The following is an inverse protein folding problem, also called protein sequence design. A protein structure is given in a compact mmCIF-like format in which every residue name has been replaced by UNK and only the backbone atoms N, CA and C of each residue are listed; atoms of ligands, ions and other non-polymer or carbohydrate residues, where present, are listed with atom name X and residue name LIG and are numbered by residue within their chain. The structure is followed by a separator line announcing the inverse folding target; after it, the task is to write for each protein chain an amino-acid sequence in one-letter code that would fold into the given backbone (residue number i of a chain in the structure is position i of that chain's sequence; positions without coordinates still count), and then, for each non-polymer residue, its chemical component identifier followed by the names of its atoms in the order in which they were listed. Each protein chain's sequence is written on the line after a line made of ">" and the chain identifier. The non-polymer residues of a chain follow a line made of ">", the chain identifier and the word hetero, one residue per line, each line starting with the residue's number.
data_IF_654411926817
#
_entry.id   IF_654411926817
#
_cell.length_a   1.000
_cell.length_b   1.000
_cell.length_c   1.000
_cell.angle_alpha   90.00
_cell.angle_beta   90.00
_cell.angle_gamma   90.00
#
_symmetry.space_group_name_H-M   'P 1'
#
loop_
_entity.id
_entity.type
_entity.pdbx_description
1 polymer ?
#
# COMPACT_ATOMS: atom_id res chain seq x y z
N UNK A 1 -19.85 -18.33 3.06
CA UNK A 1 -17.48 -18.19 3.37
C UNK A 1 -16.92 -19.17 2.97
N UNK A 2 -16.30 -18.34 2.08
CA UNK A 2 -15.60 -19.10 1.37
C UNK A 2 -14.04 -19.47 1.66
N UNK A 3 -13.59 -20.73 2.51
CA UNK A 3 -12.51 -20.90 3.38
C UNK A 3 -10.97 -20.48 2.44
N UNK A 4 -9.87 -19.36 3.27
CA UNK A 4 -9.00 -19.24 2.95
C UNK A 4 -8.14 -20.01 2.37
N UNK A 5 -7.50 -20.54 1.05
CA UNK A 5 -6.63 -21.47 0.86
C UNK A 5 -5.74 -21.79 1.63
N UNK A 6 -5.82 -23.02 1.67
CA UNK A 6 -4.54 -23.97 3.08
C UNK A 6 -3.29 -23.73 2.57
N UNK A 7 -2.36 -22.96 3.11
CA UNK A 7 -0.91 -22.73 2.90
C UNK A 7 -0.60 -24.14 2.49
N UNK A 8 0.20 -23.94 1.25
CA UNK A 8 1.20 -24.59 0.74
C UNK A 8 1.88 -24.54 2.16
N UNK A 9 2.86 -25.86 1.82
CA UNK A 9 3.97 -26.21 2.92
C UNK A 9 5.27 -25.65 2.58
N UNK A 10 5.55 -24.94 1.66
CA UNK A 10 6.35 -24.00 0.86
C UNK A 10 6.30 -22.36 1.50
N UNK A 11 5.82 -22.04 1.94
CA UNK A 11 5.19 -20.49 2.47
C UNK A 11 4.48 -20.63 3.84
N UNK A 12 4.90 -19.88 4.93
CA UNK A 12 4.30 -19.58 6.12
C UNK A 12 2.94 -18.87 6.09
N UNK A 13 2.11 -19.54 7.07
CA UNK A 13 1.01 -18.48 6.67
C UNK A 13 0.97 -17.27 7.02
N UNK A 14 0.51 -16.42 6.19
CA UNK A 14 0.25 -14.68 6.17
C UNK A 14 -0.95 -14.71 7.33
N UNK A 15 0.18 -13.86 8.41
CA UNK A 15 -0.93 -13.71 9.62
C UNK A 15 -1.16 -12.36 8.91
N UNK A 16 -2.69 -11.88 9.51
CA UNK A 16 -3.58 -10.44 9.01
C UNK A 16 -3.87 -9.51 10.25
N UNK A 17 -3.57 -8.36 10.59
CA UNK A 17 -3.16 -7.81 11.00
C UNK A 17 -4.30 -6.81 11.06
N UNK A 18 -5.87 -6.10 11.24
CA UNK A 18 -6.58 -5.04 11.50
C UNK A 18 -5.86 -3.61 12.53
N UNK A 19 -5.87 -2.44 12.14
CA UNK A 19 -5.04 -2.02 12.83
C UNK A 19 -6.29 -1.42 13.12
N UNK A 20 -7.23 -0.49 11.96
CA UNK A 20 -7.97 0.66 12.46
C UNK A 20 -7.36 2.10 11.76
N UNK A 21 -7.32 2.72 12.98
CA UNK A 21 -6.70 4.43 12.09
C UNK A 21 -5.40 4.28 13.76
N UNK A 22 -4.31 4.54 12.73
CA UNK A 22 -2.93 4.10 13.86
C UNK A 22 -2.17 5.38 13.63
N UNK A 23 -1.17 5.70 14.16
CA UNK A 23 -0.48 6.69 13.80
C UNK A 23 0.41 6.16 12.82
N UNK A 24 1.31 7.36 12.50
CA UNK A 24 1.95 7.14 11.41
C UNK A 24 3.60 6.88 11.77
N UNK A 25 3.85 7.64 12.90
CA UNK A 25 5.28 7.43 13.11
C UNK A 25 5.20 5.81 14.10
N UNK A 26 4.54 6.13 15.28
CA UNK A 26 4.86 4.60 15.46
C UNK A 26 4.53 3.86 14.77
N UNK A 27 3.36 3.47 13.89
CA UNK A 27 3.03 2.32 12.93
C UNK A 27 4.63 1.88 11.68
N UNK A 28 5.40 2.71 11.65
CA UNK A 28 6.64 2.82 11.11
C UNK A 28 7.34 2.02 11.85
N UNK A 29 8.00 2.75 13.16
CA UNK A 29 8.97 2.20 14.54
C UNK A 29 8.24 0.58 14.50
N UNK A 30 7.14 0.31 14.63
CA UNK A 30 7.15 -1.14 14.88
C UNK A 30 7.18 -1.82 13.77
N UNK A 31 6.96 -1.37 12.88
CA UNK A 31 7.27 -2.00 11.34
C UNK A 31 8.65 -2.32 11.25
N UNK A 32 10.07 -1.19 11.46
CA UNK A 32 11.07 -1.72 11.67
C UNK A 32 11.77 -2.24 13.13
N UNK A 33 10.99 -2.06 14.07
CA UNK A 33 11.68 -3.35 15.14
C UNK A 33 10.97 -4.67 14.39
N UNK A 34 9.81 -4.68 14.16
CA UNK A 34 9.77 -5.96 13.95
C UNK A 34 10.32 -6.85 12.66
N UNK A 35 10.63 -5.82 11.41
CA UNK A 35 11.76 -6.64 10.60
C UNK A 35 13.28 -6.41 11.37
N UNK A 36 13.51 -6.11 12.10
CA UNK A 36 14.98 -6.17 12.80
C UNK A 36 14.45 -7.24 13.44
N UNK A 37 14.24 -7.55 14.09
CA UNK A 37 13.95 -8.87 15.69
C UNK A 37 13.20 -9.91 15.07
N UNK A 38 12.94 -10.18 13.42
CA UNK A 38 12.08 -11.32 12.91
C UNK A 38 13.53 -12.23 12.70
N UNK A 39 12.82 -13.17 13.00
CA UNK A 39 14.00 -14.84 12.60
C UNK A 39 13.20 -15.82 11.44
N UNK A 40 14.15 -16.78 11.13
CA UNK A 40 13.16 -17.59 10.24
C UNK A 40 11.91 -18.46 10.64
N UNK A 41 11.73 -18.64 12.15
CA UNK A 41 10.58 -18.95 12.35
C UNK A 41 9.25 -17.77 12.69
N UNK A 42 9.85 -16.84 12.24
CA UNK A 42 8.68 -15.96 12.16
C UNK A 42 7.66 -15.53 11.04
N UNK A 43 6.54 -15.57 11.55
CA UNK A 43 5.39 -15.56 10.56
C UNK A 43 5.90 -14.00 9.79
N UNK A 44 5.32 -14.33 8.65
CA UNK A 44 5.11 -13.13 7.61
C UNK A 44 3.38 -12.61 7.71
N UNK A 45 3.32 -11.18 7.96
CA UNK A 45 2.71 -10.01 8.40
C UNK A 45 1.71 -9.15 7.21
N UNK A 46 0.55 -9.09 7.11
CA UNK A 46 -0.34 -7.97 6.52
C UNK A 46 -1.01 -7.28 7.45
N UNK A 47 -0.48 -6.07 7.54
CA UNK A 47 -0.89 -5.15 8.44
C UNK A 47 -2.08 -4.13 7.30
N UNK A 48 -3.27 -4.03 7.74
CA UNK A 48 -4.50 -3.20 7.16
C UNK A 48 -4.75 -2.39 8.01
N UNK A 49 -4.45 -0.87 7.54
CA UNK A 49 -4.90 0.16 8.68
C UNK A 49 -5.94 1.41 7.72
N UNK A 50 -5.67 2.72 8.36
CA UNK A 50 -5.99 3.90 8.56
C UNK A 50 -4.73 4.73 8.83
N UNK A 51 -4.42 5.78 8.48
CA UNK A 51 -3.37 7.36 9.52
C UNK A 51 -4.47 8.11 9.45
N UNK A 52 -4.05 8.88 10.80
CA UNK A 52 -4.67 10.44 10.34
C UNK A 52 -4.04 11.18 9.74
N UNK A 53 -4.49 12.56 9.15
CA UNK A 53 -3.96 13.32 8.50
C UNK A 53 -1.98 13.28 8.61
N UNK A 54 -1.68 12.89 6.99
CA UNK A 54 -0.21 13.16 7.23
C UNK A 54 0.82 12.71 5.91
N UNK A 55 1.56 13.81 5.60
CA UNK A 55 2.30 13.90 4.28
C UNK A 55 3.83 12.75 5.25
N UNK A 56 4.44 11.95 3.94
CA UNK A 56 5.44 11.25 3.62
C UNK A 56 6.24 11.46 3.02
N UNK A 57 7.90 11.85 3.30
CA UNK A 57 8.61 11.92 2.10
C UNK A 57 9.66 10.64 2.31
N UNK A 58 9.03 9.95 0.50
CA UNK A 58 10.23 8.79 0.82
C UNK A 58 11.74 8.81 0.72
N UNK A 59 12.92 7.96 0.34
CA UNK A 59 13.84 8.52 0.12
C UNK A 59 14.47 9.58 -1.01
N UNK A 60 13.71 9.28 -1.83
CA UNK A 60 13.71 10.23 -2.90
C UNK A 60 13.17 11.56 -2.58
N UNK A 61 12.34 11.60 -1.75
CA UNK A 61 11.66 12.63 -1.19
C UNK A 61 12.53 14.18 -1.50
N UNK A 62 11.95 15.08 -2.00
CA UNK A 62 12.19 16.26 -2.71
C UNK A 62 11.78 17.29 -2.12
N UNK A 63 11.82 18.23 -0.86
CA UNK A 63 10.84 19.53 -0.53
C UNK A 63 10.55 20.44 -1.38
N UNK A 64 11.05 20.44 -2.42
CA UNK A 64 10.45 21.45 -3.65
C UNK A 64 9.06 20.73 -4.06
N UNK A 65 8.58 19.14 -3.62
CA UNK A 65 7.26 18.61 -4.05
C UNK A 65 6.72 18.75 -3.04
N UNK A 66 6.23 19.67 -1.84
CA UNK A 66 5.81 20.39 -1.03
C UNK A 66 5.27 21.39 -1.44
N UNK A 67 4.62 21.85 -2.30
CA UNK A 67 3.43 22.83 -3.17
C UNK A 67 3.74 24.30 -1.95
N UNK A 68 2.81 23.70 -0.85
CA UNK A 68 2.24 24.04 0.20
C UNK A 68 2.58 23.56 1.65
N UNK A 69 3.19 24.79 2.31
CA UNK A 69 3.28 24.03 3.91
C UNK A 69 1.64 24.55 4.71
N UNK A 70 1.25 23.72 5.69
CA UNK A 70 0.13 24.10 6.92
C UNK A 70 0.45 23.41 7.55
N UNK A 71 0.69 23.80 9.01
CA UNK A 71 0.88 23.52 10.33
C UNK A 71 -0.26 22.57 10.34
N UNK A 72 -1.25 22.35 10.24
CA UNK A 72 -2.44 21.37 10.20
C UNK A 72 -2.22 19.60 9.83
N UNK A 73 -1.09 19.75 8.79
CA UNK A 73 -0.71 18.33 8.39
C UNK A 73 0.53 17.98 8.21
N UNK A 74 1.55 17.18 9.42
CA UNK A 74 2.72 17.11 9.54
C UNK A 74 3.21 16.18 8.67
N UNK A 75 4.32 16.78 8.58
CA UNK A 75 5.13 16.31 7.54
C UNK A 75 6.14 15.48 8.01
N UNK A 76 6.41 13.94 7.32
CA UNK A 76 7.62 13.01 8.30
C UNK A 76 8.53 12.79 7.34
N UNK A 77 9.75 12.40 7.11
CA UNK A 77 10.78 11.88 6.39
C UNK A 77 11.08 10.47 6.91
N UNK A 78 10.64 9.17 6.06
CA UNK A 78 10.66 8.00 5.92
C UNK A 78 11.51 7.52 4.91
N UNK A 79 11.65 5.78 5.52
CA UNK A 79 12.72 5.31 4.60
C UNK A 79 12.20 4.20 3.63
N UNK A 80 10.79 4.29 3.43
CA UNK A 80 9.81 3.63 1.78
C UNK A 80 10.80 4.32 0.80
N UNK A 81 10.84 3.52 -0.44
CA UNK A 81 10.70 4.30 -1.89
C UNK A 81 9.76 4.97 -2.29
N UNK A 82 10.65 5.87 -3.35
CA UNK A 82 9.39 7.17 -3.77
C UNK A 82 9.51 8.59 -3.37
N UNK A 83 8.83 9.77 -3.89
CA UNK A 83 8.60 11.04 -3.36
C UNK A 83 7.61 11.20 -2.48
N UNK A 84 6.92 12.26 -2.46
CA UNK A 84 6.17 12.88 -1.07
C UNK A 84 4.63 11.87 -1.67
N UNK A 85 3.93 11.62 -0.30
CA UNK A 85 2.64 11.23 -0.86
C UNK A 85 1.55 11.76 0.46
N UNK A 86 0.29 11.38 0.64
CA UNK A 86 -0.02 11.62 1.45
C UNK A 86 -1.02 10.76 2.06
N UNK A 87 -1.66 10.20 3.09
CA UNK A 87 -2.15 9.66 4.25
C UNK A 87 -3.18 10.41 4.66
N UNK A 88 -4.69 9.52 5.09
CA UNK A 88 -5.37 10.51 5.65
C UNK A 88 -6.77 9.60 5.66
N UNK A 89 -7.89 9.93 6.41
CA UNK A 89 -9.20 8.55 6.87
C UNK A 89 -9.75 8.67 5.69
N UNK A 90 -10.00 6.89 5.39
CA UNK A 90 -10.72 7.09 4.37
C UNK A 90 -9.99 6.33 3.28
N UNK A 91 -8.75 6.30 3.91
CA UNK A 91 -7.17 5.67 2.58
C UNK A 91 -7.38 4.02 3.77
N UNK A 92 -7.19 2.88 2.73
CA UNK A 92 -6.69 1.68 2.96
C UNK A 92 -5.42 1.49 2.90
N UNK A 93 -4.28 1.72 3.82
CA UNK A 93 -2.91 1.16 4.06
C UNK A 93 -2.40 0.06 4.29
N UNK A 94 -2.13 -0.88 3.27
CA UNK A 94 -1.78 -2.01 3.85
C UNK A 94 0.03 -2.36 3.45
N UNK A 95 0.55 -2.78 4.71
CA UNK A 95 1.87 -3.10 4.71
C UNK A 95 1.73 -4.58 5.07
N UNK A 96 2.24 -5.22 3.70
CA UNK A 96 3.05 -6.58 3.51
C UNK A 96 4.46 -6.61 4.26
N UNK A 97 4.88 -7.06 5.79
CA UNK A 97 5.52 -7.15 6.16
C UNK A 97 5.88 -9.09 5.78
N UNK A 98 6.85 -8.90 4.88
CA UNK A 98 7.33 -10.13 4.18
C UNK A 98 8.52 -10.38 4.10
N UNK A 99 9.36 -12.02 4.42
CA UNK A 99 10.63 -12.36 3.91
C UNK A 99 10.38 -12.80 2.82
N UNK A 100 10.69 -11.66 1.66
CA UNK A 100 10.83 -12.23 0.65
C UNK A 100 12.42 -13.27 -0.11
N UNK A 101 13.03 -13.59 0.39
CA UNK A 101 14.07 -14.26 0.11
C UNK A 101 13.21 -15.98 0.73
N UNK A 102 12.85 -16.20 1.85
CA UNK A 102 11.93 -17.26 2.09
C UNK A 102 10.83 -17.53 0.80
N UNK A 103 10.42 -16.35 0.59
CA UNK A 103 9.02 -16.71 -0.42
C UNK A 103 10.10 -16.39 -1.98
N UNK A 104 11.10 -16.86 -1.97
CA UNK A 104 11.61 -16.37 -3.05
C UNK A 104 11.04 -15.77 -4.24
N UNK A 105 10.55 -14.34 -3.72
CA UNK A 105 10.04 -13.43 -4.16
C UNK A 105 10.79 -11.74 -4.56
N UNK A 106 11.24 -11.80 -5.92
CA UNK A 106 11.72 -10.42 -6.23
C UNK A 106 10.64 -9.16 -5.63
N UNK A 107 11.21 -7.86 -5.20
CA UNK A 107 10.93 -6.56 -5.08
C UNK A 107 9.58 -5.76 -6.16
N UNK A 108 10.29 -6.54 -7.51
CA UNK A 108 9.76 -6.14 -8.88
C UNK A 108 8.22 -6.69 -8.58
N UNK A 109 8.28 -7.67 -8.56
CA UNK A 109 7.34 -8.96 -8.21
C UNK A 109 6.17 -8.48 -7.50
N UNK A 110 6.91 -8.13 -5.98
CA UNK A 110 6.18 -7.88 -5.24
C UNK A 110 5.15 -6.48 -5.57
N UNK A 111 5.99 -5.63 -6.00
CA UNK A 111 4.94 -4.35 -6.40
C UNK A 111 4.13 -4.65 -7.94
N UNK A 112 3.99 -5.83 -8.54
CA UNK A 112 3.42 -6.39 -9.58
C UNK A 112 2.04 -6.62 -9.13
N UNK A 113 1.88 -7.84 -8.17
CA UNK A 113 1.44 -7.87 -6.86
C UNK A 113 0.51 -7.48 -6.26
N UNK A 114 1.06 -6.57 -5.58
CA UNK A 114 0.38 -5.28 -5.47
C UNK A 114 -0.66 -4.83 -6.12
N UNK A 115 -0.08 -4.29 -7.31
CA UNK A 115 -0.85 -3.50 -8.44
C UNK A 115 -2.07 -4.40 -8.83
N UNK A 116 -1.73 -6.02 -9.00
CA UNK A 116 -2.79 -6.92 -9.50
C UNK A 116 -3.83 -7.17 -8.21
N UNK A 117 -3.35 -6.60 -7.23
CA UNK A 117 -4.80 -7.40 -6.04
C UNK A 117 -5.45 -5.59 -6.47
N UNK A 118 -5.08 -4.46 -6.75
CA UNK A 118 -5.84 -3.78 -6.42
C UNK A 118 -6.72 -3.47 -8.14
N UNK A 119 -6.09 -4.19 -9.24
CA UNK A 119 -6.87 -4.38 -10.40
C UNK A 119 -7.60 -5.37 -10.54
N UNK A 120 -7.40 -6.47 -9.69
CA UNK A 120 -8.27 -7.22 -9.57
C UNK A 120 -9.85 -7.54 -8.75
N UNK A 121 -9.63 -6.21 -7.70
CA UNK A 121 -10.41 -5.78 -6.77
C UNK A 121 -11.55 -4.76 -7.42
N UNK A 122 -10.85 -3.71 -8.59
CA UNK A 122 -11.59 -2.99 -9.68
C UNK A 122 -12.14 -3.94 -10.75
N UNK A 123 -12.13 -4.90 -10.95
CA UNK A 123 -12.34 -5.41 -11.92
C UNK A 123 -13.89 -6.33 -11.44
N UNK A 124 -13.60 -6.52 -10.06
CA UNK A 124 -15.02 -6.95 -9.56
C UNK A 124 -16.16 -5.91 -9.51
N UNK A 125 -16.08 -5.02 -9.48
CA UNK A 125 -16.40 -3.52 -10.00
C UNK A 125 -16.65 -2.89 -11.45
N UNK A 126 -16.28 -3.90 -12.10
CA UNK A 126 -16.27 -3.82 -13.71
C UNK A 126 -15.29 -2.62 -14.18
N UNK A 127 -15.05 -2.32 -12.83
CA UNK A 127 -13.66 -0.81 -13.57
C UNK A 127 -12.59 -1.25 -14.09
N UNK A 128 -11.85 -0.78 -15.20
CA UNK A 128 -10.68 -0.77 -15.90
C UNK A 128 -9.84 -0.06 -15.21
N UNK A 129 -9.00 -0.79 -14.71
CA UNK A 129 -7.41 -0.06 -14.17
C UNK A 129 -6.39 -0.62 -15.08
N UNK A 130 -5.38 0.36 -14.63
CA UNK A 130 -3.57 -0.34 -15.16
C UNK A 130 -2.66 0.74 -14.54
N UNK A 131 -1.35 -0.07 -15.16
CA UNK A 131 -0.52 0.45 -14.77
C UNK A 131 0.04 1.44 -15.33
N UNK A 132 1.33 2.38 -15.11
CA UNK A 132 1.86 3.49 -15.49
C UNK A 132 3.46 2.84 -15.78
N UNK A 133 4.24 2.92 -16.87
CA UNK A 133 5.50 2.81 -16.98
C UNK A 133 6.48 3.98 -15.81
N UNK A 134 7.60 3.05 -15.29
CA UNK A 134 8.13 4.29 -14.25
C UNK A 134 7.55 4.94 -13.06
N UNK A 135 6.01 4.70 -12.95
CA UNK A 135 5.46 5.37 -11.62
C UNK A 135 4.30 4.30 -11.25
N UNK A 136 5.00 3.66 -10.64
CA UNK A 136 4.15 2.60 -9.39
C UNK A 136 3.04 2.88 -8.95
N UNK A 137 1.98 1.96 -9.20
CA UNK A 137 0.06 2.29 -8.88
C UNK A 137 -0.51 2.09 -9.44
N UNK A 138 -1.59 2.15 -9.23
CA UNK A 138 -3.16 1.51 -9.96
C UNK A 138 -3.75 2.81 -10.38
N UNK A 139 -3.72 3.32 -11.74
CA UNK A 139 -4.59 4.28 -12.48
C UNK A 139 -5.93 3.98 -13.28
N UNK A 140 -6.97 4.98 -12.75
CA UNK A 140 -7.97 4.68 -13.74
C UNK A 140 -8.33 5.93 -14.54
N UNK A 141 -8.67 6.26 -16.00
CA UNK A 141 -8.83 6.63 -16.71
C UNK A 141 -7.24 8.05 -16.67
N UNK A 142 -6.20 7.22 -16.57
CA UNK A 142 -4.60 8.46 -15.97
C UNK A 142 -4.69 9.09 -14.64
N UNK A 143 -5.65 8.93 -13.72
CA UNK A 143 -5.56 9.27 -12.36
C UNK A 143 -5.36 7.96 -11.62
N UNK A 144 -4.69 8.88 -10.34
CA UNK A 144 -4.22 7.56 -9.78
C UNK A 144 -4.85 7.11 -8.55
N UNK A 145 -5.16 5.75 -8.45
CA UNK A 145 -6.35 5.65 -7.80
C UNK A 145 -4.90 4.88 -6.07
N UNK A 146 -4.16 4.14 -6.52
CA UNK A 146 -3.61 3.66 -5.28
C UNK A 146 -1.98 3.87 -5.66
N UNK A 147 -0.59 3.77 -4.29
CA UNK A 147 0.19 4.23 -4.76
C UNK A 147 0.80 2.92 -4.09
N UNK A 148 1.96 3.63 -4.20
CA UNK A 148 2.95 2.21 -3.45
C UNK A 148 4.52 2.65 -3.30
N UNK A 149 4.81 2.32 -2.19
CA UNK A 149 6.07 2.59 -1.71
C UNK A 149 6.53 1.27 -1.28
N UNK A 150 7.77 1.10 -1.30
CA UNK A 150 8.27 -0.48 -0.38
C UNK A 150 9.66 0.19 0.22
N UNK A 151 10.20 -0.95 1.49
CA UNK A 151 11.62 -0.95 1.75
C UNK A 151 12.05 -2.27 2.00
N UNK A 152 12.94 -2.37 1.70
CA UNK A 152 13.24 -4.31 2.08
C UNK A 152 14.71 -3.66 2.57
N UNK A 153 14.54 -4.51 3.66
CA UNK A 153 15.86 -4.42 4.58
C UNK A 153 16.25 -6.44 4.75
N UNK A 154 17.53 -6.37 4.91
CA UNK A 154 18.16 -7.85 5.39
C UNK A 154 17.15 -8.91 4.61
N UNK A 155 16.37 -8.43 3.39
CA UNK A 155 15.46 -9.05 2.14
C UNK A 155 14.16 -9.83 2.89
N UNK A 156 13.68 -8.65 3.61
CA UNK A 156 12.27 -8.68 4.12
C UNK A 156 12.05 -6.87 3.90
N UNK A 157 10.89 -6.90 3.12
CA UNK A 157 9.98 -5.92 3.24
C UNK A 157 8.98 -5.33 4.21
N UNK A 158 8.87 -4.12 4.19
CA UNK A 158 8.18 -3.12 4.94
C UNK A 158 7.53 -1.86 4.45
N UNK A 159 6.55 -1.00 4.98
CA UNK A 159 5.60 -0.78 3.73
C UNK A 159 4.47 -1.08 3.55
N UNK A 160 4.49 -0.45 1.55
CA UNK A 160 3.53 -0.77 1.07
C UNK A 160 2.78 -0.24 0.16
N UNK A 161 1.19 -0.52 0.24
CA UNK A 161 0.06 0.01 -0.66
C UNK A 161 -0.37 1.18 -0.04
N UNK A 162 -1.17 2.08 -0.59
CA UNK A 162 -2.08 3.06 -0.16
C UNK A 162 -3.28 3.00 -1.22
N UNK A 163 -4.29 2.79 -0.88
CA UNK A 163 -5.88 3.09 -1.98
C UNK A 163 -6.49 4.22 -1.34
N UNK A 164 -6.86 4.90 -1.94
CA UNK A 164 -7.92 5.66 -1.99
C UNK A 164 -9.01 5.57 -2.00
N UNK A 165 -10.10 4.97 -0.88
CA UNK A 165 -11.25 4.88 -0.99
C UNK A 165 -12.45 5.56 -0.45
N UNK A 166 -12.58 6.47 0.23
CA UNK A 166 -13.69 7.60 0.63
C UNK A 166 -12.69 8.55 1.37
N UNK A 167 -12.00 8.96 1.05
CA UNK A 167 -11.17 10.09 1.95
C UNK A 167 -10.97 11.20 1.23
N UNK A 168 -10.38 12.83 2.12
CA UNK A 168 -10.31 13.84 0.96
C UNK A 168 -9.16 13.57 0.65
N UNK A 169 -9.63 14.42 -0.88
CA UNK A 169 -8.20 14.33 -1.78
C UNK A 169 -7.57 15.54 -1.92
N UNK A 170 -8.28 16.86 -0.76
CA UNK A 170 -7.62 18.00 -1.06
C UNK A 170 -6.50 17.88 -0.65
N UNK A 171 -6.00 17.45 0.21
CA UNK A 171 -4.65 16.88 0.46
C UNK A 171 -3.22 17.07 -0.47
N UNK A 172 -3.59 16.12 -1.68
CA UNK A 172 -3.00 16.00 -2.99
C UNK A 172 -2.50 17.04 -3.91
N UNK A 173 -3.53 18.33 -3.59
CA UNK A 173 -3.11 19.21 -4.31
C UNK A 173 -2.18 20.12 -4.00
N UNK A 174 -1.93 20.19 -2.56
CA UNK A 174 -0.45 20.46 -1.89
C UNK A 174 0.81 20.01 -2.20
N UNK A 175 0.99 18.74 -2.69
CA UNK A 175 1.77 18.31 -2.89
C UNK A 175 2.38 18.24 -4.65
N UNK A 176 3.10 17.52 -4.86
CA UNK A 176 3.63 17.11 -6.11
C UNK A 176 3.51 15.35 -6.15
N UNK A 177 2.31 14.43 -6.02
CA UNK A 177 2.65 13.03 -5.74
C UNK A 177 3.57 12.29 -6.69
N UNK A 178 4.50 11.89 -5.84
CA UNK A 178 5.35 10.83 -6.68
C UNK A 178 6.15 11.71 -7.23
N UNK A 179 6.43 13.18 -7.42
CA UNK A 179 7.29 14.23 -8.08
C UNK A 179 6.94 14.44 -9.32
N UNK A 180 5.67 14.09 -9.44
CA UNK A 180 4.92 14.10 -11.14
C UNK A 180 3.59 15.75 -10.78
N UNK A 181 4.19 16.71 -11.82
CA UNK A 181 3.96 18.10 -11.74
C UNK A 181 2.31 17.60 -12.37
N UNK A 182 0.97 17.63 -11.68
CA UNK A 182 0.04 17.79 -12.53
C UNK A 182 -0.63 16.57 -12.43
N UNK A 183 -0.13 15.38 -11.49
CA UNK A 183 -0.62 14.10 -11.46
C UNK A 183 -2.00 14.09 -10.93
N UNK A 184 -3.26 14.00 -11.75
CA UNK A 184 -4.22 13.86 -10.94
C UNK A 184 -4.36 12.49 -10.48
N UNK A 185 -5.24 12.83 -8.76
CA UNK A 185 -5.55 11.67 -8.11
C UNK A 185 -7.12 11.15 -7.70
N UNK A 186 -7.69 10.28 -7.55
CA UNK A 186 -8.90 9.57 -7.76
C UNK A 186 -8.96 8.80 -6.32
N UNK A 187 -10.65 8.38 -6.27
CA UNK A 187 -10.99 7.66 -5.11
C UNK A 187 -11.95 6.69 -5.68
N UNK A 188 -12.41 5.52 -4.69
CA UNK A 188 -13.00 4.67 -5.09
C UNK A 188 -14.59 5.01 -5.37
N UNK A 189 -14.70 6.29 -4.48
CA UNK A 189 -16.41 6.86 -4.55
C UNK A 189 -16.43 7.62 -5.55
N UNK A 190 -14.98 8.18 -5.95
CA UNK A 190 -15.30 9.49 -7.24
C UNK A 190 -15.45 7.95 -7.88
N UNK A 191 -15.33 6.93 -8.41
CA UNK A 191 -15.83 5.73 -9.32
C UNK A 191 -17.18 5.14 -8.90
N UNK A 192 -17.77 6.22 -8.53
CA UNK A 192 -19.11 4.98 -8.34
C UNK A 192 -19.15 3.58 -7.33
N UNK A 193 -18.03 3.39 -6.29
CA UNK A 193 -17.95 2.42 -5.66
C UNK A 193 -18.48 3.03 -4.17
N UNK A 194 -19.69 3.05 -3.68
CA UNK A 194 -20.09 3.52 -2.84
C UNK A 194 -20.06 2.03 -1.48
N UNK A 195 -18.75 1.37 -0.88
CA UNK A 195 -18.84 0.42 -0.26
C UNK A 195 -18.00 0.82 0.88
N UNK A 196 -18.41 0.11 2.45
CA UNK A 196 -17.53 0.60 3.38
C UNK A 196 -16.17 0.09 3.45
N UNK A 197 -15.28 0.62 3.85
CA UNK A 197 -14.00 0.16 3.79
C UNK A 197 -13.53 -0.94 4.56
N UNK A 198 -14.29 -1.32 5.49
CA UNK A 198 -13.92 -2.65 5.99
C UNK A 198 -14.32 -3.75 4.71
N UNK A 199 -15.25 -3.69 4.15
CA UNK A 199 -15.98 -3.96 2.77
C UNK A 199 -14.07 -4.49 1.50
N UNK A 200 -14.68 -3.40 1.40
CA UNK A 200 -13.22 -3.19 0.44
C UNK A 200 -11.30 -3.38 1.10
N UNK A 201 -11.54 -3.16 2.25
CA UNK A 201 -10.39 -3.93 2.72
C UNK A 201 -10.69 -5.72 2.59
N UNK A 202 -11.40 -6.11 3.49
CA UNK A 202 -11.77 -7.64 3.11
C UNK A 202 -11.50 -7.98 1.61
N UNK A 203 -12.31 -7.48 0.70
CA UNK A 203 -12.16 -8.08 -0.43
C UNK A 203 -10.58 -7.87 -1.85
N UNK A 204 -9.68 -7.00 -0.87
CA UNK A 204 -8.18 -6.85 -0.66
C UNK A 204 -7.90 -7.59 -0.16
N UNK A 205 -7.67 -8.17 0.63
CA UNK A 205 -7.22 -9.29 1.34
C UNK A 205 -7.09 -10.62 0.47
N UNK A 206 -8.47 -10.63 0.19
CA UNK A 206 -8.84 -11.58 -0.89
C UNK A 206 -7.93 -12.11 -1.63
N UNK A 207 -7.57 -10.97 -2.80
CA UNK A 207 -7.56 -10.67 -3.77
C UNK A 207 -5.53 -10.70 -3.57
N UNK A 208 -4.97 -10.24 -2.34
CA UNK A 208 -3.64 -10.54 -2.13
C UNK A 208 -2.79 -11.86 -1.59
N UNK A 209 -3.89 -11.96 -0.82
CA UNK A 209 -3.70 -13.30 -0.34
C UNK A 209 -3.72 -15.10 -1.46
N UNK A 210 -4.91 -14.52 -2.54
CA UNK A 210 -4.52 -15.25 -3.73
C UNK A 210 -3.17 -15.25 -4.25
N UNK A 211 -2.80 -13.76 -4.72
CA UNK A 211 -1.80 -13.97 -5.78
C UNK A 211 -0.29 -14.23 -4.49
N UNK A 212 -0.20 -14.17 -3.39
CA UNK A 212 0.84 -14.03 -2.44
C UNK A 212 0.70 -16.05 -2.37
N UNK A 213 -0.45 -16.84 -2.34
CA UNK A 213 0.26 -18.25 -2.62
C UNK A 213 -0.16 -18.96 -3.44
N UNK A 214 -0.51 -18.39 -4.74
CA UNK A 214 -0.36 -18.38 -5.98
C UNK A 214 1.02 -19.13 -6.43
N UNK A 215 1.15 -19.79 -7.86
CA UNK A 215 2.21 -20.49 -8.43
C UNK A 215 3.21 -19.36 -8.31
N UNK A 216 4.62 -19.68 -8.42
CA UNK A 216 5.63 -18.73 -8.33
C UNK A 216 5.44 -17.95 -9.73
N UNK A 217 5.32 -16.58 -9.91
CA UNK A 217 5.22 -15.56 -10.99
C UNK A 217 6.42 -15.73 -11.39
N UNK A 218 6.54 -16.51 -12.76
CA UNK A 218 8.41 -15.87 -13.22
C UNK A 218 7.82 -14.92 -13.96
#
# INVERSE_FOLDING_TARGET
>A
MSALPIPSPEHPALSVRCRGLADYTDTWREMQAFTDTRTAASADELWLLQHPPVFTLGRNGKTEHLLQHTDDIPVIHVDRGGQVTYHGPGQLVAYPLLDLKRRRLGIQSLVRILEQSVINLLADYSIRAGRRDKAPGVYVDGRKLAALGLRVRRGCCYHGLSLNVDMDLSPFSMINPCGFAGLEVTRLADLGIDVPLDAVTGQYRQHLGRLLNGPAHE
#
